data_IF_024430428809
#
_entry.id   IF_024430428809
#
_cell.length_a   1.000
_cell.length_b   1.000
_cell.length_c   1.000
_cell.angle_alpha   90.00
_cell.angle_beta   90.00
_cell.angle_gamma   90.00
#
_symmetry.space_group_name_H-M   'P 1'
#
loop_
_entity.id
_entity.type
_entity.pdbx_description
1 polymer ?
#
# COMPACT_ATOMS: atom_id res chain seq x y z
N UNK A 1 8.19 32.75 8.59
CA UNK A 1 8.36 31.24 8.01
C UNK A 1 7.87 30.78 6.88
N UNK A 2 8.65 29.99 6.03
CA UNK A 2 8.17 29.46 5.00
C UNK A 2 7.12 28.72 4.85
N UNK A 3 6.00 27.91 4.54
CA UNK A 3 5.32 26.75 4.60
C UNK A 3 5.24 26.20 3.11
N UNK A 4 5.11 25.13 3.36
CA UNK A 4 4.79 23.85 2.40
C UNK A 4 3.70 22.24 2.86
N UNK A 5 3.48 22.33 1.95
CA UNK A 5 2.81 20.89 1.32
C UNK A 5 3.82 19.97 1.40
N UNK A 6 3.91 18.65 1.85
CA UNK A 6 4.80 17.49 1.30
C UNK A 6 4.03 16.27 0.96
N UNK A 7 3.97 16.07 -0.11
CA UNK A 7 3.59 14.84 -0.96
C UNK A 7 4.59 13.69 -0.99
N UNK A 8 3.50 12.30 -0.58
CA UNK A 8 4.86 11.04 -0.96
C UNK A 8 3.89 10.74 -2.47
N UNK A 9 4.49 10.48 -2.93
CA UNK A 9 3.77 9.91 -4.68
C UNK A 9 4.71 8.28 -4.57
N UNK A 10 4.15 7.43 -4.29
CA UNK A 10 4.21 6.25 -4.18
C UNK A 10 3.94 5.16 -5.54
N UNK A 11 4.86 5.38 -6.61
CA UNK A 11 4.52 4.92 -7.47
C UNK A 11 4.85 3.74 -8.52
N UNK A 12 4.53 2.63 -8.85
CA UNK A 12 4.86 1.41 -9.06
C UNK A 12 6.69 1.34 -9.17
N UNK A 13 7.50 2.18 -9.61
CA UNK A 13 8.62 1.83 -10.10
C UNK A 13 9.58 3.04 -9.68
N UNK A 14 9.12 3.71 -9.05
CA UNK A 14 10.00 5.03 -7.99
C UNK A 14 9.20 5.68 -7.03
N UNK A 15 9.95 5.94 -5.76
CA UNK A 15 9.11 6.64 -5.09
C UNK A 15 9.77 8.18 -4.61
N UNK A 16 8.73 9.09 -4.76
CA UNK A 16 9.25 10.56 -5.16
C UNK A 16 8.58 11.42 -3.96
N UNK A 17 9.08 12.55 -3.79
CA UNK A 17 8.28 13.50 -2.75
C UNK A 17 8.61 14.66 -3.23
N UNK A 18 7.46 15.42 -3.13
CA UNK A 18 7.15 16.86 -3.82
C UNK A 18 6.90 17.72 -2.96
N UNK A 19 7.60 19.33 -2.87
CA UNK A 19 7.11 19.89 -1.42
C UNK A 19 6.37 21.13 -2.72
N UNK A 20 4.74 21.45 -2.33
CA UNK A 20 3.96 22.68 -2.80
C UNK A 20 3.90 23.45 -1.98
N UNK A 21 4.58 24.96 -2.49
CA UNK A 21 3.69 26.19 -1.76
C UNK A 21 2.50 26.27 -1.54
N UNK A 22 2.25 27.36 -0.68
CA UNK A 22 0.59 27.78 -0.59
C UNK A 22 -0.30 28.38 -1.69
N UNK A 23 0.16 28.76 -2.54
CA UNK A 23 -0.33 28.07 -3.44
C UNK A 23 -0.46 27.21 -4.84
N UNK A 24 0.04 26.34 -3.97
CA UNK A 24 -0.19 24.68 -4.71
C UNK A 24 1.12 24.67 -6.43
N UNK A 25 1.75 25.74 -6.43
CA UNK A 25 3.28 25.33 -7.31
C UNK A 25 4.31 24.63 -6.58
N UNK A 26 4.30 23.39 -7.49
CA UNK A 26 5.79 23.09 -7.06
C UNK A 26 7.08 23.29 -6.98
N UNK A 27 7.38 23.64 -5.57
CA UNK A 27 8.56 24.21 -5.27
C UNK A 27 9.61 23.31 -5.09
N UNK A 28 10.00 21.81 -5.17
CA UNK A 28 11.10 21.10 -5.06
C UNK A 28 10.23 19.75 -5.07
N UNK A 29 11.55 18.81 -5.82
CA UNK A 29 11.25 17.45 -6.23
C UNK A 29 12.24 16.48 -5.90
N UNK A 30 12.49 15.16 -5.50
CA UNK A 30 13.35 14.44 -4.94
C UNK A 30 12.50 12.78 -5.46
N UNK A 31 13.35 12.08 -6.25
CA UNK A 31 12.78 10.87 -6.79
C UNK A 31 13.79 9.89 -6.50
N UNK A 32 13.63 8.84 -6.73
CA UNK A 32 14.45 7.27 -6.67
C UNK A 32 13.44 6.18 -7.28
N UNK A 33 14.57 5.49 -8.02
CA UNK A 33 13.55 4.16 -8.93
C UNK A 33 14.66 3.39 -7.59
N UNK A 34 13.16 2.13 -7.39
CA UNK A 34 13.52 1.30 -6.81
C UNK A 34 13.41 -0.70 -7.55
N UNK A 35 13.76 -1.48 -7.13
CA UNK A 35 14.17 -2.81 -7.64
C UNK A 35 12.70 -3.36 -7.71
N UNK A 36 12.20 -4.02 -8.94
CA UNK A 36 11.26 -4.97 -9.10
C UNK A 36 11.61 -6.09 -9.12
N UNK A 37 10.64 -7.39 -8.05
CA UNK A 37 11.38 -8.45 -8.13
C UNK A 37 10.32 -9.29 -9.04
N UNK A 38 10.90 -10.21 -9.57
CA UNK A 38 10.28 -11.66 -10.69
C UNK A 38 10.54 -12.42 -10.53
N UNK A 39 10.00 -13.24 -9.34
CA UNK A 39 10.40 -14.61 -8.83
C UNK A 39 10.07 -15.78 -9.75
N UNK A 40 8.98 -15.78 -9.91
CA UNK A 40 8.36 -16.72 -11.45
C UNK A 40 7.61 -15.71 -12.49
N UNK A 41 7.28 -16.80 -13.83
CA UNK A 41 6.17 -16.16 -14.44
C UNK A 41 5.22 -15.37 -14.27
N UNK A 42 5.04 -14.17 -14.20
CA UNK A 42 3.81 -13.25 -14.05
C UNK A 42 3.68 -13.25 -12.72
N UNK A 43 4.91 -13.12 -11.85
CA UNK A 43 4.96 -12.77 -10.09
C UNK A 43 5.69 -11.80 -10.48
N UNK A 44 4.66 -10.28 -10.00
CA UNK A 44 5.74 -9.24 -9.76
C UNK A 44 5.57 -8.75 -8.15
N UNK A 45 6.69 -8.69 -7.50
CA UNK A 45 7.03 -7.49 -6.39
C UNK A 45 7.84 -7.15 -6.11
N UNK A 46 8.10 -6.22 -5.16
CA UNK A 46 8.54 -5.03 -4.27
C UNK A 46 8.56 -5.59 -2.81
N UNK A 47 9.69 -5.42 -2.50
CA UNK A 47 10.28 -4.76 -0.85
C UNK A 47 9.93 -3.51 -0.31
N UNK A 48 8.32 -4.00 0.76
CA UNK A 48 8.22 -2.72 0.97
C UNK A 48 9.00 -2.23 2.46
N UNK A 49 9.79 -2.64 2.57
CA UNK A 49 11.80 -2.14 3.46
C UNK A 49 12.15 -1.53 2.56
N UNK A 50 12.08 -1.24 1.82
CA UNK A 50 12.88 -0.58 0.35
C UNK A 50 12.27 0.51 0.40
N UNK A 51 10.86 -0.08 -0.01
CA UNK A 51 9.74 1.82 -0.37
C UNK A 51 10.16 2.50 0.71
N UNK A 52 9.92 1.99 2.32
CA UNK A 52 9.75 2.83 3.71
C UNK A 52 11.07 3.52 3.55
N UNK A 53 12.27 3.00 3.22
CA UNK A 53 13.40 3.18 3.52
C UNK A 53 13.83 4.25 2.49
N UNK A 54 13.68 4.13 1.17
CA UNK A 54 13.68 5.41 0.18
C UNK A 54 12.58 6.82 0.54
N UNK A 55 11.33 6.37 0.71
CA UNK A 55 10.54 7.26 0.99
C UNK A 55 11.15 8.07 2.57
N UNK A 56 11.89 8.02 3.56
CA UNK A 56 12.30 8.46 4.47
C UNK A 56 13.64 9.23 4.06
N UNK A 57 14.45 8.34 3.26
CA UNK A 57 15.60 9.32 2.88
C UNK A 57 15.44 10.22 1.65
N UNK A 58 14.33 10.20 0.61
CA UNK A 58 13.92 11.19 0.00
C UNK A 58 13.70 12.46 0.90
N UNK A 59 12.62 11.77 1.83
CA UNK A 59 11.94 13.38 3.02
C UNK A 59 12.98 14.01 3.43
N UNK A 60 13.89 12.87 4.31
CA UNK A 60 15.47 13.94 4.72
C UNK A 60 16.10 14.25 3.39
N UNK A 61 16.19 13.96 2.43
CA UNK A 61 17.10 14.49 1.34
C UNK A 61 16.75 15.94 0.83
N UNK A 62 14.90 15.98 0.93
CA UNK A 62 14.59 17.62 0.50
C UNK A 62 14.29 18.58 1.41
N UNK A 63 14.78 18.03 2.63
CA UNK A 63 14.61 18.64 4.06
C UNK A 63 15.87 19.49 4.19
N UNK A 64 17.12 18.58 3.88
CA UNK A 64 18.42 19.05 4.10
C UNK A 64 18.63 19.90 3.29
N UNK A 65 18.46 19.62 1.57
CA UNK A 65 18.43 20.19 0.44
C UNK A 65 17.84 22.00 0.51
N UNK A 66 17.01 22.33 1.16
CA UNK A 66 16.14 23.26 1.24
C UNK A 66 16.36 24.10 2.46
N UNK A 67 17.07 23.41 3.66
CA UNK A 67 17.23 23.86 5.01
C UNK A 67 15.92 23.78 5.87
N UNK A 68 14.85 23.09 5.30
CA UNK A 68 13.84 22.64 6.26
C UNK A 68 13.61 22.19 7.56
N UNK A 69 12.42 22.19 8.65
CA UNK A 69 12.19 21.41 9.35
C UNK A 69 10.79 21.28 9.88
N UNK A 70 10.21 20.29 10.48
CA UNK A 70 9.08 19.87 10.60
C UNK A 70 7.80 21.33 11.04
N UNK A 71 8.54 22.11 11.63
CA UNK A 71 7.65 23.22 11.46
C UNK A 71 7.18 24.08 10.27
N UNK A 72 7.52 23.68 8.54
CA UNK A 72 7.94 24.45 7.48
C UNK A 72 6.29 23.26 6.99
N UNK A 73 6.33 22.19 7.15
CA UNK A 73 5.29 21.25 6.65
C UNK A 73 3.97 21.88 7.63
N UNK A 74 2.83 21.84 6.50
CA UNK A 74 1.39 22.17 7.02
C UNK A 74 0.63 20.69 7.00
N UNK A 75 0.98 20.27 5.84
CA UNK A 75 0.24 18.99 6.06
C UNK A 75 1.29 17.95 4.95
N UNK A 76 1.11 16.74 5.28
CA UNK A 76 1.87 15.42 4.56
C UNK A 76 0.23 14.92 3.76
N UNK A 77 0.52 14.93 1.81
CA UNK A 77 -0.41 14.02 1.68
C UNK A 77 0.46 12.85 0.98
N UNK A 78 -0.52 11.32 0.94
CA UNK A 78 0.30 10.08 -0.13
C UNK A 78 -0.86 9.84 -0.57
N UNK A 79 -0.03 9.61 -2.11
CA UNK A 79 -0.74 8.88 -2.79
C UNK A 79 0.08 7.57 -3.45
N UNK A 80 -0.49 6.45 -4.17
CA UNK A 80 0.72 5.52 -3.90
C UNK A 80 -0.12 4.50 -5.12
N UNK A 81 0.47 3.54 -6.00
CA UNK A 81 0.42 2.57 -6.29
C UNK A 81 -0.70 1.50 -5.33
N UNK A 82 -2.14 1.41 -6.07
CA UNK A 82 -2.97 1.06 -5.52
C UNK A 82 -2.97 -0.63 -5.55
N UNK A 83 -3.89 -1.40 -4.98
CA UNK A 83 -4.43 -2.58 -4.95
C UNK A 83 -3.13 -3.62 -4.45
N UNK A 84 -1.84 -2.69 -4.90
CA UNK A 84 -0.36 -3.83 -4.24
C UNK A 84 -0.58 -3.85 -2.62
N UNK A 85 -0.65 -5.52 -2.44
CA UNK A 85 -0.44 -5.95 -0.71
C UNK A 85 0.59 -6.25 0.01
N UNK A 86 0.49 -5.21 1.24
CA UNK A 86 1.41 -5.91 2.24
C UNK A 86 0.78 -6.11 3.18
N UNK A 87 1.58 -7.22 3.78
CA UNK A 87 1.28 -7.59 5.10
C UNK A 87 2.52 -8.06 6.01
N UNK A 88 2.13 -7.22 7.40
CA UNK A 88 3.20 -6.99 8.40
C UNK A 88 3.07 -7.24 9.90
N UNK A 89 3.58 -7.37 10.65
CA UNK A 89 3.81 -7.82 11.97
C UNK A 89 3.35 -6.15 12.47
N UNK A 90 2.11 -6.74 13.51
CA UNK A 90 1.84 -5.12 14.20
C UNK A 90 3.17 -4.89 14.83
N UNK A 91 3.58 -5.54 15.70
CA UNK A 91 4.79 -5.27 16.84
C UNK A 91 6.06 -5.04 16.65
N UNK A 92 6.50 -5.57 15.26
CA UNK A 92 8.08 -4.95 14.52
C UNK A 92 7.86 -4.43 13.32
N UNK A 93 6.90 -4.00 12.52
CA UNK A 93 6.33 -3.71 11.34
C UNK A 93 7.25 -4.63 10.56
N UNK A 94 7.37 -5.12 10.57
CA UNK A 94 8.36 -6.14 9.67
C UNK A 94 7.61 -6.41 8.70
N UNK A 95 7.05 -6.66 7.38
CA UNK A 95 6.60 -7.17 6.68
C UNK A 95 6.84 -8.43 6.65
N UNK A 96 5.93 -9.90 6.05
CA UNK A 96 5.85 -11.34 6.48
C UNK A 96 6.22 -11.76 5.10
N UNK A 97 6.03 -11.06 4.06
CA UNK A 97 6.35 -11.13 2.66
C UNK A 97 6.63 -10.45 2.24
N UNK A 98 7.78 -10.04 0.76
CA UNK A 98 7.13 -8.76 0.35
C UNK A 98 6.12 -8.52 -0.73
N UNK A 99 5.48 -7.55 -0.84
CA UNK A 99 4.44 -6.94 -1.32
C UNK A 99 4.40 -7.15 -2.90
N UNK A 100 2.91 -8.05 -2.83
CA UNK A 100 2.48 -8.75 -4.25
C UNK A 100 1.95 -7.14 -5.01
N UNK A 101 2.38 -7.20 -5.86
CA UNK A 101 2.21 -6.01 -6.84
C UNK A 101 0.66 -5.61 -7.71
N UNK A 102 0.24 -4.67 -8.32
CA UNK A 102 -1.18 -5.30 -8.99
C UNK A 102 -1.23 -6.04 -9.91
N UNK A 103 -0.21 -6.12 -10.71
CA UNK A 103 0.22 -6.56 -12.20
C UNK A 103 0.78 -7.81 -11.56
N UNK A 104 0.59 -8.31 -10.23
CA UNK A 104 0.92 -10.35 -10.06
C UNK A 104 -0.56 -10.89 -10.08
N UNK A 105 0.22 -12.19 -10.84
CA UNK A 105 -1.01 -12.73 -11.61
C UNK A 105 -0.97 -14.23 -10.34
N UNK A 106 -0.24 -14.72 -9.74
CA UNK A 106 -0.44 -15.86 -9.04
C UNK A 106 -1.77 -16.11 -8.03
N UNK A 107 -2.82 -15.06 -8.05
CA UNK A 107 -3.71 -15.54 -7.32
C UNK A 107 -4.70 -15.94 -8.55
N UNK A 108 -4.79 -16.04 -10.07
CA UNK A 108 -5.41 -16.12 -10.71
C UNK A 108 -6.18 -17.51 -10.54
N UNK A 109 -5.37 -18.56 -10.05
CA UNK A 109 -6.66 -19.67 -9.85
C UNK A 109 -7.22 -19.87 -8.54
N UNK A 110 -7.03 -18.89 -8.10
CA UNK A 110 -8.31 -18.53 -6.58
C UNK A 110 -9.15 -17.70 -7.14
N UNK A 111 -8.71 -16.51 -8.39
CA UNK A 111 -10.47 -16.07 -9.08
C UNK A 111 -10.87 -17.36 -9.66
N UNK A 112 -10.63 -17.98 -10.22
CA UNK A 112 -11.47 -19.22 -10.82
C UNK A 112 -12.11 -19.83 -10.47
N UNK A 113 -11.46 -20.30 -8.95
CA UNK A 113 -12.36 -20.91 -7.93
C UNK A 113 -13.22 -20.24 -7.38
N UNK A 114 -13.39 -19.16 -7.47
CA UNK A 114 -14.61 -17.98 -7.02
C UNK A 114 -15.55 -17.87 -8.14
N UNK A 115 -14.88 -17.74 -9.43
CA UNK A 115 -15.88 -17.79 -10.31
C UNK A 115 -16.69 -19.06 -10.67
N UNK A 116 -16.18 -20.47 -10.56
CA UNK A 116 -16.91 -21.55 -10.97
C UNK A 116 -17.56 -21.86 -9.43
N UNK A 117 -17.56 -20.79 -8.24
CA UNK A 117 -18.33 -21.16 -7.52
C UNK A 117 -19.18 -19.74 -7.34
N UNK A 118 -19.91 -19.35 -8.45
CA UNK A 118 -20.75 -18.44 -8.90
C UNK A 118 -20.58 -17.34 -7.56
N UNK A 119 -19.55 -16.84 -7.65
CA UNK A 119 -19.58 -15.59 -6.66
C UNK A 119 -19.50 -14.02 -6.67
N UNK A 120 -19.34 -14.28 -8.29
CA UNK A 120 -19.32 -12.75 -9.16
C UNK A 120 -20.25 -11.64 -8.84
N UNK A 121 -21.91 -11.88 -9.11
CA UNK A 121 -23.33 -11.53 -8.35
C UNK A 121 -22.59 -10.95 -7.17
N UNK A 122 -22.22 -11.50 -6.07
CA UNK A 122 -22.10 -11.65 -4.97
C UNK A 122 -21.08 -10.17 -4.40
N UNK A 123 -19.89 -10.03 -5.30
CA UNK A 123 -18.69 -9.57 -5.50
C UNK A 123 -19.01 -8.70 -6.16
N UNK A 124 -19.47 -8.07 -6.91
CA UNK A 124 -19.97 -7.25 -8.10
C UNK A 124 -20.84 -6.16 -6.94
N UNK A 125 -22.10 -6.60 -6.48
CA UNK A 125 -23.08 -5.30 -6.04
C UNK A 125 -22.31 -5.25 -4.96
N UNK A 126 -21.51 -5.70 -4.05
CA UNK A 126 -20.66 -5.41 -2.50
C UNK A 126 -20.09 -4.82 -3.44
N UNK A 127 -19.15 -4.42 -4.17
CA UNK A 127 -17.72 -3.92 -4.03
C UNK A 127 -17.42 -3.10 -5.67
N UNK A 128 -18.17 -3.38 -6.67
CA UNK A 128 -18.40 -3.17 -7.77
C UNK A 128 -17.10 -3.55 -8.73
N UNK A 129 -16.59 -4.36 -7.90
CA UNK A 129 -15.37 -5.09 -8.76
C UNK A 129 -15.54 -6.57 -9.40
N UNK A 130 -14.91 -6.91 -10.35
CA UNK A 130 -14.79 -7.98 -11.00
C UNK A 130 -13.82 -8.97 -9.78
N UNK A 131 -14.14 -10.52 -10.43
CA UNK A 131 -13.13 -11.05 -9.30
C UNK A 131 -11.57 -11.46 -10.44
N UNK A 132 -10.47 -10.50 -9.72
CA UNK A 132 -9.61 -10.87 -10.80
C UNK A 132 -8.35 -10.51 -9.63
N UNK A 133 -6.89 -11.46 -9.87
CA UNK A 133 -5.87 -11.38 -9.11
C UNK A 133 -5.15 -9.91 -8.74
N UNK A 134 -6.11 -8.80 -9.73
CA UNK A 134 -5.27 -7.42 -9.71
C UNK A 134 -5.98 -6.73 -8.07
N UNK A 135 -6.64 -7.18 -7.81
CA UNK A 135 -7.60 -6.27 -6.08
C UNK A 135 -6.78 -6.96 -5.35
N UNK A 136 -6.43 -6.63 -3.98
CA UNK A 136 -5.73 -7.15 -2.60
C UNK A 136 -6.25 -8.56 -2.52
N UNK A 137 -7.89 -9.14 -2.23
CA UNK A 137 -8.00 -9.69 -1.11
C UNK A 137 -7.77 -11.45 -1.64
N UNK A 138 -7.77 -11.45 -3.17
CA UNK A 138 -6.75 -12.83 -3.64
C UNK A 138 -5.47 -13.17 -3.01
N UNK A 139 -4.77 -11.63 -3.36
CA UNK A 139 -3.03 -11.50 -2.98
C UNK A 139 -2.85 -11.76 -1.29
N UNK A 140 -3.93 -11.49 -0.17
CA UNK A 140 -3.95 -11.59 1.25
C UNK A 140 -4.35 -12.71 1.70
N UNK A 141 -5.38 -13.45 0.50
CA UNK A 141 -5.35 -14.76 0.64
C UNK A 141 -4.39 -15.86 0.72
N UNK A 142 -3.74 -15.39 -0.74
CA UNK A 142 -2.67 -16.13 -1.20
C UNK A 142 -1.35 -16.42 -0.14
N UNK A 143 -0.96 -14.97 0.40
CA UNK A 143 -0.22 -14.83 1.80
C UNK A 143 -0.85 -15.61 2.61
N UNK A 144 -1.91 -15.62 3.09
CA UNK A 144 -2.07 -16.44 4.16
C UNK A 144 -1.58 -17.89 3.88
N UNK A 145 -2.05 -18.35 3.59
CA UNK A 145 -2.15 -19.65 2.40
C UNK A 145 -0.42 -20.28 2.08
N UNK A 146 0.15 -19.47 1.45
CA UNK A 146 1.66 -19.91 1.44
C UNK A 146 2.61 -19.70 2.34
N UNK A 147 2.42 -18.33 3.65
CA UNK A 147 3.17 -17.79 4.04
C UNK A 147 3.12 -18.69 5.86
N UNK A 148 3.89 -19.71 6.64
CA UNK A 148 3.65 -19.72 7.30
C UNK A 148 3.73 -18.68 8.50
N UNK A 149 4.41 -17.72 8.60
CA UNK A 149 4.48 -16.58 9.64
C UNK A 149 3.12 -15.89 9.46
N UNK A 150 2.48 -16.02 8.22
CA UNK A 150 1.38 -15.37 8.15
C UNK A 150 0.32 -15.91 9.13
N UNK A 151 -0.07 -17.34 8.92
CA UNK A 151 -0.57 -17.43 9.86
C UNK A 151 -0.86 -17.69 11.41
N UNK A 152 0.66 -17.96 11.87
CA UNK A 152 1.26 -17.90 13.00
C UNK A 152 0.73 -16.18 13.48
N UNK A 153 1.29 -15.30 13.06
CA UNK A 153 0.69 -13.69 13.08
C UNK A 153 -0.79 -13.63 13.54
N UNK A 154 -1.59 -14.19 12.50
CA UNK A 154 -2.95 -14.37 12.87
C UNK A 154 -3.55 -14.83 14.16
N UNK A 155 -3.01 -16.05 14.70
CA UNK A 155 -3.26 -16.69 15.41
C UNK A 155 -2.65 -16.02 17.09
N UNK A 156 -1.87 -14.86 16.52
CA UNK A 156 -1.40 -14.15 17.97
C UNK A 156 -1.99 -12.94 17.55
N UNK A 157 -3.02 -12.73 16.75
CA UNK A 157 -3.66 -10.76 16.25
C UNK A 157 -2.99 -10.19 16.26
N UNK A 158 -1.90 -9.98 15.69
CA UNK A 158 -0.55 -9.51 15.36
C UNK A 158 -0.38 -9.24 13.61
N UNK A 159 -0.87 -9.91 12.88
CA UNK A 159 -0.77 -9.87 11.69
C UNK A 159 -1.61 -8.05 11.19
N UNK A 160 -1.08 -7.72 10.14
CA UNK A 160 -1.72 -6.25 9.94
C UNK A 160 -1.70 -6.51 8.56
N UNK A 161 -3.18 -5.70 7.94
CA UNK A 161 -2.92 -5.17 5.93
C UNK A 161 -2.89 -4.32 5.57
N UNK A 162 -2.36 -3.62 4.99
CA UNK A 162 -2.56 -2.58 3.77
C UNK A 162 -2.38 -2.52 2.73
N UNK A 163 -2.89 -1.56 2.07
CA UNK A 163 -2.19 -1.02 0.77
C UNK A 163 -0.83 -0.35 1.02
N UNK A 164 -0.40 0.61 -0.04
CA UNK A 164 0.96 1.26 0.48
C UNK A 164 0.99 2.07 0.83
N UNK A 165 -0.10 3.05 0.82
CA UNK A 165 -0.50 4.20 1.70
C UNK A 165 -0.90 4.11 3.14
N UNK A 166 -1.83 2.91 3.27
CA UNK A 166 -2.16 2.21 5.01
C UNK A 166 -0.64 1.86 5.35
N UNK A 167 0.51 1.01 5.26
CA UNK A 167 2.13 0.50 5.12
C UNK A 167 2.67 2.02 5.55
N UNK A 168 2.83 2.78 4.59
CA UNK A 168 3.28 4.05 4.96
C UNK A 168 2.89 5.32 5.67
N UNK A 169 2.02 5.07 5.75
CA UNK A 169 0.93 5.56 7.31
C UNK A 169 1.37 5.25 8.58
N UNK A 170 1.00 3.97 8.06
CA UNK A 170 1.48 2.87 9.79
C UNK A 170 3.18 3.30 10.03
N UNK A 171 4.19 3.50 9.04
CA UNK A 171 5.17 4.07 9.66
C UNK A 171 5.25 5.13 10.18
N UNK A 172 4.59 6.21 9.35
CA UNK A 172 5.25 7.16 9.94
C UNK A 172 4.52 7.98 11.18
N UNK A 173 3.75 6.96 11.41
CA UNK A 173 3.09 7.42 12.71
C UNK A 173 3.27 7.03 13.58
N UNK A 174 4.67 5.82 13.71
CA UNK A 174 5.36 4.91 14.64
C UNK A 174 4.27 3.90 14.66
N UNK A 175 3.56 3.47 13.89
CA UNK A 175 2.60 2.25 14.46
C UNK A 175 1.57 2.38 15.29
N UNK A 176 0.96 3.79 15.23
CA UNK A 176 -0.22 4.45 15.89
C UNK A 176 -1.63 4.34 15.21
N UNK A 177 -1.14 4.57 13.87
CA UNK A 177 -2.66 4.95 12.94
C UNK A 177 -1.94 3.39 12.14
N UNK A 178 -3.52 2.94 11.66
CA UNK A 178 -3.76 2.00 10.78
C UNK A 178 -5.14 2.45 9.56
N UNK A 179 -4.82 2.81 8.90
CA UNK A 179 -6.08 3.82 7.82
C UNK A 179 -5.54 3.72 6.90
N UNK A 180 -6.53 3.71 5.87
CA UNK A 180 -6.74 3.86 4.45
C UNK A 180 -7.80 4.47 4.04
N UNK A 181 -7.54 5.65 2.86
CA UNK A 181 -8.90 6.21 2.06
C UNK A 181 -9.82 5.33 1.56
N UNK A 182 -10.99 5.79 1.18
CA UNK A 182 -12.51 5.18 0.48
C UNK A 182 -11.44 4.39 -1.17
N UNK A 183 -10.77 5.65 -1.62
CA UNK A 183 -10.15 5.01 -2.82
C UNK A 183 -9.34 3.91 -3.23
N UNK A 184 -8.38 4.10 -2.05
CA UNK A 184 -7.84 2.94 -1.55
C UNK A 184 -9.00 1.28 -1.40
N UNK A 185 -9.02 1.73 -0.41
CA UNK A 185 -10.09 0.68 0.39
C UNK A 185 -11.02 0.01 -0.63
N UNK A 186 -11.88 0.73 -1.72
CA UNK A 186 -12.64 0.31 -2.64
C UNK A 186 -12.14 -1.27 -3.94
N UNK A 187 -10.42 -0.65 -4.25
CA UNK A 187 -9.70 -1.48 -4.67
C UNK A 187 -8.97 -2.59 -4.20
N UNK A 188 -10.10 -2.97 -2.81
CA UNK A 188 -9.10 -4.71 -2.41
C UNK A 188 -10.24 -6.09 -2.28
N UNK A 189 -11.30 -5.58 -3.17
CA UNK A 189 -12.30 -6.51 -3.12
C UNK A 189 -12.96 -7.09 -1.59
N UNK A 190 -12.59 -6.14 -1.14
CA UNK A 190 -13.31 -6.33 0.47
C UNK A 190 -13.72 -5.16 1.19
N UNK A 191 -14.49 -4.49 0.45
CA UNK A 191 -14.91 -3.22 0.90
C UNK A 191 -16.27 -2.93 0.40
N UNK A 192 -16.84 -2.85 0.92
CA UNK A 192 -18.23 -2.74 0.29
C UNK A 192 -18.61 -1.30 -0.11
N UNK A 193 -19.01 -0.78 -0.95
CA UNK A 193 -19.12 0.81 -1.83
C UNK A 193 -20.25 1.31 -1.37
N UNK A 194 -21.20 0.41 -1.30
CA UNK A 194 -23.11 0.93 -1.19
C UNK A 194 -22.86 1.18 0.54
N UNK A 195 -22.17 0.58 1.67
CA UNK A 195 -22.45 0.95 3.19
C UNK A 195 -20.78 1.73 3.52
N UNK A 196 -20.20 1.75 2.41
CA UNK A 196 -19.15 2.70 2.75
C UNK A 196 -18.01 2.29 4.13
N UNK A 197 -18.41 0.49 4.47
CA UNK A 197 -17.65 -0.04 5.31
C UNK A 197 -16.79 -1.28 4.89
N UNK A 198 -15.79 -1.80 5.67
CA UNK A 198 -15.20 -3.29 5.42
C UNK A 198 -16.66 -4.20 5.66
N UNK A 199 -16.08 -5.12 4.78
CA UNK A 199 -17.75 -6.53 4.34
C UNK A 199 -17.10 -7.39 5.52
N UNK A 200 -18.03 -7.55 5.99
CA UNK A 200 -18.07 -9.04 7.48
C UNK A 200 -18.40 -10.03 6.72
#
# INVERSE_FOLDING_TARGET
MKKYFLVIDQGTTSSRIVLYNKKFEIFDIVQKEFKQYFPNEGWVEHNATEIWDDVRNLISKIFRKNKLNSKNIISIGITNQRETTVLWNKKTGKPVYRAIVWQDRRAVEYCNKLIKQKKETLIYNKTGLLIDAYFSATKIKWIIDNVPKAKQLIKQKRLLFGTVDCFLLWRLTGGTNHFTDATNASRTMLFNISTNKWDK
#
